data_IF_078936540349
#
_entry.id   IF_078936540349
#
_cell.length_a   1.000
_cell.length_b   1.000
_cell.length_c   1.000
_cell.angle_alpha   90.00
_cell.angle_beta   90.00
_cell.angle_gamma   90.00
#
_symmetry.space_group_name_H-M   'P 1'
#
loop_
_entity.id
_entity.type
_entity.pdbx_description
1 polymer ?
#
# COMPACT_ATOMS: atom_id res chain seq x y z
N UNK A 1 -11.63 30.16 -7.57
CA UNK A 1 -12.41 28.57 -7.70
C UNK A 1 -11.99 28.13 -8.99
N UNK A 2 -11.75 27.16 -8.92
CA UNK A 2 -11.70 26.68 -10.15
C UNK A 2 -12.70 25.30 -10.30
N UNK A 3 -12.53 25.19 -11.36
CA UNK A 3 -13.65 24.03 -12.15
C UNK A 3 -12.61 22.47 -12.83
N UNK A 4 -12.70 21.80 -12.63
CA UNK A 4 -12.00 20.53 -13.44
C UNK A 4 -12.17 20.25 -14.38
N UNK A 5 -11.60 19.99 -15.92
CA UNK A 5 -12.05 20.18 -16.76
C UNK A 5 -12.38 17.90 -17.02
N UNK A 6 -13.32 18.02 -17.57
CA UNK A 6 -14.06 16.40 -17.88
C UNK A 6 -13.19 15.61 -18.73
N UNK A 7 -12.37 14.70 -17.99
CA UNK A 7 -11.80 13.56 -19.06
C UNK A 7 -13.13 13.39 -20.40
N UNK A 8 -12.45 13.09 -21.58
CA UNK A 8 -13.77 12.02 -22.43
C UNK A 8 -13.86 10.65 -22.54
N UNK A 9 -14.68 9.89 -21.90
CA UNK A 9 -14.56 8.34 -21.82
C UNK A 9 -13.30 7.65 -23.40
N UNK A 10 -13.49 7.79 -24.20
CA UNK A 10 -13.03 7.54 -25.14
C UNK A 10 -11.17 7.51 -24.92
N UNK A 11 -10.76 8.83 -23.94
CA UNK A 11 -9.50 9.36 -23.37
C UNK A 11 -8.81 8.09 -21.92
N UNK A 12 -9.90 7.81 -21.25
CA UNK A 12 -9.90 6.59 -20.36
C UNK A 12 -8.11 5.97 -21.02
N UNK A 13 -8.36 4.90 -21.59
CA UNK A 13 -7.36 3.91 -21.79
C UNK A 13 -6.00 4.72 -21.95
N UNK A 14 -5.58 5.66 -22.87
CA UNK A 14 -4.64 6.42 -22.40
C UNK A 14 -4.34 7.62 -21.56
N UNK A 15 -4.75 7.81 -20.59
CA UNK A 15 -4.90 7.85 -19.40
C UNK A 15 -4.41 7.20 -18.41
N UNK A 16 -4.66 5.98 -18.28
CA UNK A 16 -4.49 5.04 -17.08
C UNK A 16 -3.11 4.78 -17.75
N UNK A 17 -2.85 4.68 -19.20
CA UNK A 17 -1.25 4.16 -19.80
C UNK A 17 0.20 5.56 -19.17
N UNK A 18 -0.67 6.79 -19.26
CA UNK A 18 0.35 7.93 -18.57
C UNK A 18 0.22 7.46 -16.88
N UNK A 19 -0.76 6.88 -16.47
CA UNK A 19 -0.72 6.93 -14.89
C UNK A 19 0.58 5.88 -14.34
N UNK A 20 0.15 4.63 -15.33
CA UNK A 20 1.31 3.76 -15.08
C UNK A 20 2.96 3.88 -15.25
N UNK A 21 3.14 4.99 -16.45
CA UNK A 21 4.01 5.63 -17.02
C UNK A 21 4.83 6.67 -15.79
N UNK A 22 3.94 7.29 -15.05
CA UNK A 22 3.91 8.46 -14.09
C UNK A 22 4.85 7.73 -13.16
N UNK A 23 4.20 6.54 -12.71
CA UNK A 23 4.35 5.74 -11.55
C UNK A 23 5.95 5.06 -11.95
N UNK A 24 6.06 4.63 -12.85
CA UNK A 24 7.76 3.98 -13.61
C UNK A 24 8.51 5.03 -13.18
N UNK A 25 8.38 6.53 -14.02
CA UNK A 25 9.38 7.53 -13.17
C UNK A 25 9.41 8.53 -11.90
N UNK A 26 8.84 7.28 -11.14
CA UNK A 26 8.29 8.01 -9.82
C UNK A 26 8.30 9.43 -9.37
N UNK A 27 6.87 9.60 -10.27
CA UNK A 27 5.61 11.18 -9.75
C UNK A 27 4.43 10.43 -9.75
N UNK A 28 4.23 9.57 -8.41
CA UNK A 28 2.93 9.26 -7.78
C UNK A 28 1.67 10.33 -8.21
N UNK A 29 2.62 11.68 -8.00
CA UNK A 29 1.26 12.57 -7.65
C UNK A 29 0.73 12.90 -8.95
N UNK A 30 1.22 12.88 -9.80
CA UNK A 30 0.98 13.12 -10.99
C UNK A 30 0.21 11.83 -11.66
N UNK A 31 0.29 10.31 -11.11
CA UNK A 31 -0.61 9.46 -11.36
C UNK A 31 -1.45 9.60 -10.19
N UNK A 32 -1.78 9.81 -9.28
CA UNK A 32 -3.06 10.09 -8.23
C UNK A 32 -4.05 10.84 -9.13
N UNK A 33 -3.82 12.38 -9.46
CA UNK A 33 -4.33 12.96 -10.34
C UNK A 33 -5.00 12.25 -11.32
N UNK A 34 -4.48 11.57 -12.29
CA UNK A 34 -4.93 11.28 -13.21
C UNK A 34 -5.48 9.79 -13.14
N UNK A 35 -5.84 8.98 -11.85
CA UNK A 35 -6.59 8.26 -11.32
C UNK A 35 -7.80 8.82 -10.80
N UNK A 36 -7.51 10.05 -10.09
CA UNK A 36 -8.83 10.44 -9.60
C UNK A 36 -9.45 11.35 -11.05
N UNK A 37 -9.53 12.01 -11.88
CA UNK A 37 -9.89 12.04 -13.16
C UNK A 37 -10.51 10.78 -13.72
N UNK A 38 -10.12 9.96 -14.03
CA UNK A 38 -10.67 8.58 -14.62
C UNK A 38 -11.87 8.47 -13.51
N UNK A 39 -11.79 8.04 -12.39
CA UNK A 39 -12.82 7.67 -11.05
C UNK A 39 -13.87 8.36 -11.02
N UNK A 40 -13.92 9.90 -11.19
CA UNK A 40 -14.84 10.98 -11.51
C UNK A 40 -16.01 10.90 -12.83
N UNK A 41 -15.15 9.93 -13.79
CA UNK A 41 -15.66 9.38 -15.42
C UNK A 41 -16.18 8.00 -15.26
N UNK A 42 -15.58 7.36 -14.71
CA UNK A 42 -15.86 5.93 -14.93
C UNK A 42 -15.52 5.59 -12.97
N UNK A 43 -16.35 5.69 -11.98
CA UNK A 43 -16.20 5.09 -10.82
C UNK A 43 -15.72 3.75 -10.38
N UNK A 44 -16.56 2.84 -11.06
CA UNK A 44 -15.87 1.56 -11.22
C UNK A 44 -14.76 0.78 -11.80
N UNK A 45 -14.45 1.80 -11.92
CA UNK A 45 -12.84 1.01 -12.72
C UNK A 45 -11.81 1.01 -12.46
N UNK A 46 -12.00 -0.48 -12.07
CA UNK A 46 -11.58 -1.44 -11.23
C UNK A 46 -9.34 -1.14 -11.35
N UNK A 47 -8.45 -0.83 -13.16
CA UNK A 47 -7.43 -0.42 -13.38
C UNK A 47 -7.60 0.90 -12.33
N UNK A 48 -8.01 1.88 -12.13
CA UNK A 48 -7.68 2.85 -12.00
C UNK A 48 -7.78 3.18 -10.37
N UNK A 49 -9.06 2.21 -10.00
CA UNK A 49 -8.67 2.13 -8.51
C UNK A 49 -7.49 1.34 -7.74
N UNK A 50 -7.07 0.16 -8.43
CA UNK A 50 -5.83 -0.45 -8.09
C UNK A 50 -4.53 0.43 -8.54
N UNK A 51 -4.58 1.42 -9.63
CA UNK A 51 -3.15 2.30 -10.00
C UNK A 51 -3.55 3.76 -8.87
N UNK A 52 -4.87 4.28 -8.26
CA UNK A 52 -4.83 5.08 -7.24
C UNK A 52 -4.05 4.73 -5.70
N UNK A 53 -4.61 3.31 -5.53
CA UNK A 53 -4.45 3.10 -4.21
C UNK A 53 -2.47 2.66 -4.58
N UNK A 54 -1.90 2.30 -5.59
CA UNK A 54 -0.62 2.04 -5.87
C UNK A 54 -0.29 3.11 -5.33
N UNK A 55 -0.84 4.11 -6.22
CA UNK A 55 -0.03 5.88 -6.28
C UNK A 55 0.05 6.47 -5.02
N UNK A 56 -0.98 6.46 -4.39
CA UNK A 56 -0.71 6.97 -2.89
C UNK A 56 0.04 6.04 -1.82
N UNK A 57 0.01 4.85 -2.19
CA UNK A 57 1.54 4.14 -1.40
C UNK A 57 2.33 4.20 -2.05
N UNK A 58 2.36 4.59 -3.27
CA UNK A 58 4.50 5.24 -3.39
C UNK A 58 4.33 6.55 -2.88
N UNK A 59 3.85 7.26 -2.23
CA UNK A 59 4.05 8.68 -1.74
C UNK A 59 4.18 8.23 -0.44
N UNK A 60 4.18 6.90 0.48
CA UNK A 60 4.22 7.25 2.20
C UNK A 60 5.73 7.44 2.44
N UNK A 61 5.53 8.62 3.60
CA UNK A 61 6.56 9.05 3.93
C UNK A 61 6.24 9.27 5.22
N UNK A 62 7.21 10.12 6.63
CA UNK A 62 7.09 10.61 7.83
C UNK A 62 5.24 11.01 8.08
N UNK A 63 4.43 10.37 8.92
CA UNK A 63 3.66 10.75 9.15
C UNK A 63 2.49 10.50 8.22
N UNK A 64 2.65 9.76 7.68
CA UNK A 64 1.93 9.07 6.25
C UNK A 64 0.30 8.43 6.89
N UNK A 65 0.20 8.73 8.41
CA UNK A 65 -1.12 7.94 8.70
C UNK A 65 -2.56 8.78 7.55
N UNK A 66 -2.49 9.83 7.07
CA UNK A 66 -3.44 9.89 6.16
C UNK A 66 -3.70 9.48 5.02
N UNK A 67 -2.55 8.83 4.79
CA UNK A 67 -2.19 8.45 3.10
C UNK A 67 -2.33 6.95 3.09
N UNK A 68 -2.33 6.28 4.32
CA UNK A 68 -2.62 4.93 5.05
C UNK A 68 -4.01 4.94 5.37
N UNK A 69 -4.82 5.47 5.25
CA UNK A 69 -6.14 5.73 5.83
C UNK A 69 -6.74 5.90 4.19
N UNK A 70 -6.52 6.56 3.31
CA UNK A 70 -6.96 6.91 1.93
C UNK A 70 -6.71 5.18 1.39
N UNK A 71 -5.27 5.17 1.45
CA UNK A 71 -5.11 3.52 0.74
C UNK A 71 -5.94 2.56 0.76
N UNK A 72 -6.63 2.65 2.20
CA UNK A 72 -7.52 1.79 3.06
C UNK A 72 -8.83 1.49 2.26
N UNK A 73 -9.08 2.70 2.56
CA UNK A 73 -10.64 3.01 1.92
C UNK A 73 -10.68 2.72 0.67
N UNK A 74 -9.56 2.67 -0.25
CA UNK A 74 -10.18 1.90 -1.76
C UNK A 74 -9.95 0.19 -1.76
N UNK A 75 -9.54 -0.48 -0.57
CA UNK A 75 -9.86 -1.74 -0.68
C UNK A 75 -11.47 -2.14 -1.00
N UNK A 76 -12.68 -1.84 -0.02
CA UNK A 76 -13.88 -1.92 -0.39
C UNK A 76 -14.16 -2.19 -2.05
N UNK A 77 -13.70 -1.51 -3.17
CA UNK A 77 -13.51 -0.64 -3.78
C UNK A 77 -13.21 -2.45 -4.89
N UNK A 78 -12.05 -2.70 -4.59
CA UNK A 78 -11.32 -3.88 -5.66
C UNK A 78 -12.43 -5.20 -5.18
N UNK A 79 -12.81 -5.41 -6.59
CA UNK A 79 -13.89 -6.77 -6.52
C UNK A 79 -13.41 -7.99 -6.50
N UNK A 80 -12.17 -8.04 -7.08
CA UNK A 80 -11.52 -9.06 -6.78
C UNK A 80 -10.90 -9.58 -5.24
N UNK A 81 -11.25 -10.79 -4.43
CA UNK A 81 -10.86 -10.66 -2.78
C UNK A 81 -9.49 -10.96 -3.19
N UNK A 82 -9.29 -11.97 -3.84
CA UNK A 82 -7.14 -11.85 -3.97
C UNK A 82 -6.70 -10.91 -4.00
N UNK A 83 -6.75 -10.04 -5.24
CA UNK A 83 -6.40 -8.98 -5.58
C UNK A 83 -6.76 -7.84 -4.17
N UNK A 84 -7.52 -7.93 -3.47
CA UNK A 84 -7.69 -7.18 -2.00
C UNK A 84 -7.28 -7.39 -0.96
N UNK A 85 -7.13 -8.57 -0.41
CA UNK A 85 -5.85 -9.02 0.01
C UNK A 85 -4.74 -8.64 -0.32
N UNK A 86 -4.43 -9.37 -0.85
CA UNK A 86 -3.19 -8.97 -1.66
C UNK A 86 -2.44 -7.03 -2.02
N UNK A 87 -3.52 -6.34 -2.43
CA UNK A 87 -3.11 -5.12 -2.11
C UNK A 87 -2.93 -4.54 -0.80
N UNK A 88 -3.82 -4.82 0.32
CA UNK A 88 -3.77 -4.60 1.84
C UNK A 88 -2.63 -5.15 2.46
N UNK A 89 -2.06 -5.99 2.07
CA UNK A 89 0.02 -6.32 2.33
C UNK A 89 0.49 -5.76 1.54
N UNK A 90 0.09 -4.79 0.50
CA UNK A 90 0.98 -3.67 -0.32
C UNK A 90 0.79 -2.38 0.86
N UNK A 91 0.18 -2.18 0.97
CA UNK A 91 -0.20 -0.96 2.11
C UNK A 91 0.60 -1.24 2.96
N UNK A 92 0.30 -2.10 4.15
CA UNK A 92 1.26 -2.40 4.94
C UNK A 92 2.90 -2.77 4.76
N UNK A 93 2.96 -3.29 3.69
CA UNK A 93 4.55 -3.35 3.33
C UNK A 93 5.20 -1.87 2.87
N UNK A 94 4.68 -1.05 2.50
CA UNK A 94 4.97 -0.07 1.95
C UNK A 94 5.41 0.98 3.10
N UNK A 95 4.74 1.15 3.92
CA UNK A 95 4.33 1.73 5.39
C UNK A 95 5.84 0.95 6.21
N UNK A 96 5.91 -0.02 6.23
CA UNK A 96 6.95 -0.72 6.74
C UNK A 96 8.21 -0.26 6.34
N UNK A 97 8.24 0.20 5.16
CA UNK A 97 9.96 0.24 4.30
C UNK A 97 9.72 1.77 4.36
N UNK A 98 8.59 2.23 4.64
CA UNK A 98 8.91 3.89 4.75
C UNK A 98 9.33 4.28 6.24
N UNK A 99 8.55 3.91 6.95
CA UNK A 99 9.42 3.44 8.75
C UNK A 99 10.79 2.93 8.35
N UNK A 100 11.56 1.82 7.71
CA UNK A 100 12.54 2.02 8.08
C UNK A 100 13.63 3.35 7.58
N UNK A 101 13.44 3.63 5.97
CA UNK A 101 13.90 4.67 5.31
C UNK A 101 14.15 5.70 6.13
N UNK A 102 13.39 6.27 7.01
CA UNK A 102 13.54 7.35 7.83
C UNK A 102 14.62 7.29 8.77
N UNK A 103 14.96 5.54 9.34
CA UNK A 103 15.75 5.88 10.22
C UNK A 103 15.92 5.97 11.66
N UNK A 104 14.76 6.27 12.06
CA UNK A 104 15.00 6.89 13.60
C UNK A 104 14.75 5.64 14.13
N UNK A 105 15.80 6.31 15.31
CA UNK A 105 15.88 4.76 16.56
C UNK A 105 14.66 4.93 17.17
N UNK A 106 14.25 3.44 17.74
CA UNK A 106 13.22 2.76 18.28
C UNK A 106 11.85 3.13 17.65
N UNK A 107 12.14 2.97 16.16
CA UNK A 107 10.66 2.54 15.41
C UNK A 107 10.65 1.57 14.44
N UNK A 108 12.11 0.32 14.76
CA UNK A 108 11.89 -1.18 14.31
C UNK A 108 11.05 -2.29 15.12
N UNK A 109 10.47 -1.58 16.02
CA UNK A 109 9.37 -2.67 16.46
C UNK A 109 7.99 -2.44 15.61
N UNK A 110 7.73 -0.83 15.69
CA UNK A 110 6.95 -0.27 14.25
C UNK A 110 7.20 -0.54 13.10
N UNK A 111 8.04 -0.79 12.68
CA UNK A 111 8.50 -1.75 11.69
C UNK A 111 8.25 -3.34 11.11
N UNK A 112 8.49 -3.93 12.30
CA UNK A 112 8.12 -5.21 12.09
C UNK A 112 6.44 -5.59 12.08
N UNK A 113 5.52 -4.21 12.94
CA UNK A 113 4.28 -5.13 13.25
C UNK A 113 3.58 -4.79 12.01
N UNK A 114 4.37 -3.43 11.38
CA UNK A 114 3.71 -3.59 9.46
C UNK A 114 4.09 -4.18 8.75
N UNK A 115 5.26 -5.06 8.91
CA UNK A 115 5.65 -6.05 7.98
C UNK A 115 5.01 -7.60 8.52
N UNK A 116 4.64 -7.47 9.85
CA UNK A 116 3.92 -8.71 9.91
C UNK A 116 2.44 -8.61 9.87
N UNK A 117 1.82 -7.32 9.72
CA UNK A 117 0.77 -7.60 8.87
C UNK A 117 0.77 -7.48 7.52
N UNK A 118 1.30 -7.11 6.80
CA UNK A 118 1.42 -7.04 5.62
C UNK A 118 1.39 -8.44 5.36
N UNK A 119 2.43 -9.83 5.79
CA UNK A 119 2.72 -11.20 6.03
C UNK A 119 1.26 -11.57 5.93
N UNK A 120 0.97 -11.22 7.14
CA UNK A 120 -0.63 -11.60 7.48
C UNK A 120 -1.93 -11.93 6.21
N UNK A 121 -1.89 -10.69 5.74
CA UNK A 121 -2.71 -10.23 4.25
C UNK A 121 -2.26 -11.36 3.32
N UNK A 122 -0.91 -11.50 3.18
CA UNK A 122 -0.26 -12.21 1.84
C UNK A 122 -0.65 -13.41 2.06
N UNK A 123 -0.54 -13.78 3.25
CA UNK A 123 -0.79 -15.55 3.71
C UNK A 123 -2.25 -16.04 2.86
N UNK A 124 -2.89 -14.89 3.59
CA UNK A 124 -4.24 -14.72 2.80
C UNK A 124 -4.82 -14.72 1.24
N UNK A 125 -3.90 -14.03 1.18
CA UNK A 125 -3.99 -14.01 -0.38
C UNK A 125 -3.58 -15.19 -1.28
N UNK A 126 -2.52 -15.65 -0.27
CA UNK A 126 -1.86 -16.90 -0.79
C UNK A 126 -3.07 -18.21 -0.84
N UNK A 127 -3.73 -18.25 0.39
CA UNK A 127 -4.82 -19.16 0.07
C UNK A 127 -5.65 -19.12 -0.44
N UNK A 128 -6.07 -18.18 -1.55
CA UNK A 128 -7.19 -18.04 -2.64
C UNK A 128 -6.40 -18.00 -3.99
N UNK A 129 -5.01 -17.84 -4.27
CA UNK A 129 -4.41 -17.26 -5.35
C UNK A 129 -4.59 -17.98 -6.53
N UNK A 130 -4.78 -17.43 -7.40
CA UNK A 130 -5.38 -18.10 -9.09
C UNK A 130 -3.88 -18.99 -8.98
N UNK A 131 -4.42 -20.24 -10.02
CA UNK A 131 -3.31 -21.26 -10.30
C UNK A 131 -1.93 -20.42 -11.19
N UNK A 132 -0.82 -21.06 -10.55
CA UNK A 132 0.63 -20.21 -11.08
C UNK A 132 0.60 -19.00 -10.64
N UNK A 133 0.20 -18.17 -9.48
CA UNK A 133 0.19 -17.17 -8.97
C UNK A 133 1.12 -16.86 -7.90
N UNK A 134 2.11 -17.11 -7.82
CA UNK A 134 3.18 -16.60 -6.55
C UNK A 134 3.69 -15.47 -6.33
N UNK A 135 2.60 -14.55 -6.97
CA UNK A 135 2.95 -12.99 -6.13
C UNK A 135 3.25 -12.91 -4.83
N UNK A 136 2.34 -13.26 -4.51
CA UNK A 136 2.00 -13.35 -2.56
C UNK A 136 3.14 -13.64 -1.95
N UNK A 137 3.48 -14.89 -2.62
CA UNK A 137 4.61 -15.65 -1.90
C UNK A 137 5.84 -14.42 -1.94
N UNK A 138 6.16 -14.61 -2.86
CA UNK A 138 7.07 -13.93 -3.32
C UNK A 138 7.41 -12.17 -2.13
N UNK A 139 6.39 -11.45 -2.05
CA UNK A 139 5.71 -10.35 -0.98
C UNK A 139 5.82 -11.26 0.10
N UNK A 140 5.61 -11.76 0.61
CA UNK A 140 5.79 -12.56 2.07
C UNK A 140 7.29 -12.85 2.07
N UNK A 141 8.00 -13.58 1.36
CA UNK A 141 9.41 -13.97 1.53
C UNK A 141 10.33 -12.42 1.19
N UNK A 142 9.85 -11.50 0.54
CA UNK A 142 10.63 -9.91 0.83
C UNK A 142 10.63 -9.52 2.20
N UNK A 143 9.38 -9.24 2.80
CA UNK A 143 9.05 -9.12 4.28
C UNK A 143 10.05 -9.84 5.22
N UNK A 144 9.81 -11.16 5.35
CA UNK A 144 10.39 -12.09 5.98
C UNK A 144 12.35 -11.61 5.71
N UNK A 145 12.88 -11.34 4.39
CA UNK A 145 14.19 -11.06 4.64
C UNK A 145 14.49 -10.16 4.95
N UNK A 146 13.27 -9.03 4.80
CA UNK A 146 13.75 -7.44 5.71
C UNK A 146 14.06 -7.79 7.17
N UNK A 147 13.19 -8.69 7.71
CA UNK A 147 12.37 -8.87 9.40
C UNK A 147 14.27 -9.35 9.64
N UNK A 148 15.03 -10.39 9.05
CA UNK A 148 16.20 -11.31 9.38
C UNK A 148 16.74 -10.33 9.09
N UNK A 149 17.16 -9.39 8.17
CA UNK A 149 18.57 -8.55 7.57
C UNK A 149 18.13 -7.35 8.64
N UNK A 150 17.14 -7.28 8.92
CA UNK A 150 17.52 -5.87 10.24
C UNK A 150 17.01 -6.28 11.41
N UNK A 151 16.91 -7.83 11.46
CA UNK A 151 16.82 -8.18 13.21
C UNK A 151 15.93 -7.84 13.81
N UNK A 152 14.58 -7.71 12.86
CA UNK A 152 13.46 -6.55 13.55
C UNK A 152 12.70 -7.69 14.10
N UNK A 153 11.86 -6.74 15.71
CA UNK A 153 11.34 -7.58 16.22
C UNK A 153 10.41 -6.83 17.03
N UNK A 154 9.72 -7.97 17.65
CA UNK A 154 8.10 -7.21 18.71
C UNK A 154 8.57 -6.00 20.02
N UNK A 155 8.01 -5.20 20.14
CA UNK A 155 7.88 -3.96 21.19
C UNK A 155 8.50 -4.69 22.43
N UNK A 156 9.12 -5.18 23.02
CA UNK A 156 9.69 -5.47 24.53
C UNK A 156 9.03 -5.03 25.24
N UNK A 157 7.42 -5.39 25.63
CA UNK A 157 6.53 -4.92 26.83
C UNK A 157 8.14 -4.46 28.30
N UNK A 158 8.24 -3.53 28.35
CA UNK A 158 8.76 -3.14 29.67
C UNK A 158 7.54 -3.45 30.38
N UNK A 159 7.90 -4.44 31.41
CA UNK A 159 7.33 -4.26 33.00
C UNK A 159 7.36 -3.27 33.69
N UNK A 160 6.54 -2.09 33.95
CA UNK A 160 6.65 -1.55 34.76
C UNK A 160 6.15 -1.77 35.82
N UNK A 161 7.36 -2.40 36.90
CA UNK A 161 6.84 -2.61 38.14
C UNK A 161 6.11 -2.18 38.68
N UNK A 162 4.81 -1.90 39.44
CA UNK A 162 3.86 -1.22 39.94
C UNK A 162 4.77 -0.73 41.88
N UNK A 163 5.05 0.21 41.55
CA UNK A 163 5.33 0.73 42.77
C UNK A 163 4.44 0.37 43.90
N UNK A 164 5.05 -0.05 44.82
CA UNK A 164 4.25 -0.55 46.12
C UNK A 164 4.09 0.71 46.93
N UNK A 165 2.92 1.52 47.53
CA UNK A 165 2.90 2.61 48.52
C UNK A 165 3.12 1.81 49.71
#
# INVERSE_FOLDING_TARGET
MFTLKSLSVKGIPAALEKAERYRLLNDPKEAESICLDVLTIDPENQKAVISLLLSITDQFGEGASAEVQRARELLPRIHDTYKRAYYAGIISERQAKAILKQGTPGRQSHAYEWFREAMDHFEKAEAIRPPDNDEAILRWNSCARIIMKYNLSPRKEEYIEPFLE
#
